data_IF_269257839011
#
_entry.id   IF_269257839011
#
_cell.length_a   1.000
_cell.length_b   1.000
_cell.length_c   1.000
_cell.angle_alpha   90.00
_cell.angle_beta   90.00
_cell.angle_gamma   90.00
#
_symmetry.space_group_name_H-M   'P 1'
#
loop_
_entity.id
_entity.type
_entity.pdbx_description
1 polymer ?
#
# COMPACT_ATOMS: atom_id res chain seq x y z
N UNK A 1 25.16 -17.70 -1.15
CA UNK A 1 24.17 -18.21 -1.51
C UNK A 1 22.84 -18.49 -0.45
N UNK A 2 23.36 -18.70 0.68
CA UNK A 2 22.89 -18.55 1.88
C UNK A 2 21.69 -16.91 2.15
N UNK A 3 22.31 -15.77 2.16
CA UNK A 3 21.64 -14.44 1.44
C UNK A 3 20.75 -14.75 0.43
N UNK A 4 20.81 -15.03 -0.52
CA UNK A 4 19.78 -15.21 -1.74
C UNK A 4 18.67 -15.87 -1.14
N UNK A 5 18.79 -16.99 -0.08
CA UNK A 5 17.46 -17.90 0.54
C UNK A 5 16.86 -16.71 1.46
N UNK A 6 17.57 -16.52 2.29
CA UNK A 6 16.83 -15.59 3.17
C UNK A 6 15.80 -14.41 2.61
N UNK A 7 16.60 -13.99 1.49
CA UNK A 7 16.23 -12.59 0.56
C UNK A 7 14.56 -13.80 0.05
N UNK A 8 14.54 -14.25 -0.79
CA UNK A 8 13.57 -15.17 -1.65
C UNK A 8 12.59 -15.58 -0.52
N UNK A 9 12.87 -16.12 0.72
CA UNK A 9 11.92 -16.30 1.64
C UNK A 9 10.99 -14.80 2.17
N UNK A 10 11.66 -13.56 2.41
CA UNK A 10 11.53 -12.74 2.97
C UNK A 10 10.21 -11.85 1.96
N UNK A 11 10.91 -12.13 0.28
CA UNK A 11 9.97 -11.83 -0.56
C UNK A 11 8.95 -12.24 -0.47
N UNK A 12 8.90 -13.84 -0.52
CA UNK A 12 7.76 -14.43 -0.73
C UNK A 12 6.43 -14.81 0.37
N UNK A 13 7.43 -13.97 1.68
CA UNK A 13 6.38 -13.83 3.49
C UNK A 13 5.84 -12.34 2.99
N UNK A 14 6.39 -11.52 2.01
CA UNK A 14 5.85 -10.02 1.62
C UNK A 14 4.63 -10.28 0.58
N UNK A 15 4.89 -11.00 -0.45
CA UNK A 15 3.66 -11.54 -1.00
C UNK A 15 2.48 -11.59 -0.80
N UNK A 16 2.89 -13.15 0.25
CA UNK A 16 1.53 -13.30 1.08
C UNK A 16 0.98 -12.25 1.26
N UNK A 17 1.55 -11.38 2.34
CA UNK A 17 1.05 -10.72 3.05
C UNK A 17 0.64 -9.05 2.23
N UNK A 18 0.64 -9.40 1.18
CA UNK A 18 0.21 -8.46 -0.08
C UNK A 18 -1.39 -9.16 -0.33
N UNK A 19 -1.17 -10.15 -1.01
CA UNK A 19 -2.73 -11.02 -1.30
C UNK A 19 -3.54 -10.84 0.35
N UNK A 20 -3.03 -11.17 1.49
CA UNK A 20 -3.93 -11.10 2.44
C UNK A 20 -4.88 -9.61 2.34
N UNK A 21 -4.06 -8.75 2.89
CA UNK A 21 -4.53 -7.49 2.86
C UNK A 21 -5.28 -7.02 1.57
N UNK A 22 -5.13 -7.30 0.37
CA UNK A 22 -6.14 -7.15 -0.89
C UNK A 22 -6.82 -7.72 -0.39
N UNK A 23 -7.02 -8.90 -0.11
CA UNK A 23 -8.05 -10.04 -0.20
C UNK A 23 -8.86 -9.11 1.67
N UNK A 24 -8.30 -8.77 2.24
CA UNK A 24 -9.18 -8.23 3.82
C UNK A 24 -10.42 -6.74 2.96
N UNK A 25 -8.98 -5.91 2.10
CA UNK A 25 -9.53 -5.03 1.49
C UNK A 25 -10.95 -5.18 0.48
N UNK A 26 -10.97 -6.05 -0.25
CA UNK A 26 -12.70 -6.76 -0.64
C UNK A 26 -13.56 -7.03 0.39
N UNK A 27 -13.07 -7.90 0.95
CA UNK A 27 -14.19 -8.37 2.01
C UNK A 27 -14.31 -7.46 3.22
N UNK A 28 -13.70 -6.17 3.74
CA UNK A 28 -13.98 -5.11 3.74
C UNK A 28 -15.07 -3.97 3.33
N UNK A 29 -14.52 -3.63 1.69
CA UNK A 29 -15.72 -3.19 1.27
C UNK A 29 -16.88 -3.59 0.93
N UNK A 30 -16.88 -4.87 0.47
CA UNK A 30 -18.17 -6.00 0.31
C UNK A 30 -18.84 -5.81 1.85
N UNK A 31 -18.41 -6.18 3.14
CA UNK A 31 -19.34 -6.37 4.36
C UNK A 31 -19.08 -5.06 5.04
N UNK A 32 -18.91 -3.80 4.44
CA UNK A 32 -19.08 -2.32 5.08
C UNK A 32 -18.32 -2.31 6.74
N UNK A 33 -17.48 -3.36 6.82
CA UNK A 33 -16.68 -3.38 8.20
C UNK A 33 -15.50 -2.69 7.83
N UNK A 34 -15.54 -1.29 8.38
CA UNK A 34 -14.04 -0.19 8.19
C UNK A 34 -13.00 -0.91 9.23
N UNK A 35 -12.50 -1.68 9.47
CA UNK A 35 -11.66 -2.18 10.68
C UNK A 35 -10.73 -3.09 9.63
N UNK A 36 -11.52 -3.79 8.50
CA UNK A 36 -10.79 -4.51 7.41
C UNK A 36 -9.89 -3.31 6.86
N UNK A 37 -10.03 -2.41 6.41
CA UNK A 37 -9.57 -1.37 5.50
C UNK A 37 -7.90 -0.82 6.37
N UNK A 38 -8.54 -0.78 7.56
CA UNK A 38 -7.17 -0.48 8.38
C UNK A 38 -5.38 -1.09 7.95
N UNK A 39 -5.86 -2.28 8.00
CA UNK A 39 -4.49 -3.35 7.33
C UNK A 39 -3.96 -2.89 6.33
N UNK A 40 -4.66 -2.91 5.76
CA UNK A 40 -4.61 -2.38 3.94
C UNK A 40 -3.85 -1.12 4.03
N UNK A 41 -4.55 -0.30 4.64
CA UNK A 41 -4.08 0.87 4.23
C UNK A 41 -2.11 1.12 5.10
N UNK A 42 -2.58 0.55 6.46
CA UNK A 42 -0.80 0.26 6.94
C UNK A 42 0.10 0.04 6.52
N UNK A 43 -0.28 -1.16 5.84
CA UNK A 43 0.78 -2.24 4.58
C UNK A 43 0.84 -1.43 3.59
N UNK A 44 0.12 -0.55 2.66
CA UNK A 44 0.61 -0.05 1.50
C UNK A 44 1.16 1.01 1.96
N UNK A 45 1.12 1.78 3.27
CA UNK A 45 1.95 3.10 3.76
C UNK A 45 3.34 2.95 4.41
N UNK A 46 3.72 1.63 4.80
CA UNK A 46 5.11 0.93 4.88
C UNK A 46 5.46 0.38 3.40
N UNK A 47 5.00 -0.07 2.63
CA UNK A 47 5.60 -0.44 1.07
C UNK A 47 5.78 0.95 0.48
N UNK A 48 4.44 1.97 0.78
CA UNK A 48 5.25 3.15 0.12
C UNK A 48 6.55 4.20 0.59
N UNK A 49 6.97 4.04 1.60
CA UNK A 49 7.85 4.64 2.27
C UNK A 49 9.03 3.50 2.09
N UNK A 50 8.94 2.11 1.51
CA UNK A 50 10.23 1.27 1.30
C UNK A 50 10.50 1.52 -0.27
N UNK A 51 9.51 1.83 -1.00
CA UNK A 51 9.73 2.29 -2.33
C UNK A 51 10.36 3.72 -2.73
N UNK A 52 10.01 4.72 -1.56
CA UNK A 52 10.50 5.81 -1.48
C UNK A 52 11.92 6.14 -1.13
N UNK A 53 12.38 4.95 -0.19
CA UNK A 53 13.44 4.77 0.57
C UNK A 53 14.65 4.05 -0.83
N UNK A 54 14.14 3.13 -1.34
CA UNK A 54 14.72 2.26 -2.60
C UNK A 54 15.00 3.47 -3.77
N UNK A 55 14.25 4.41 -3.94
CA UNK A 55 14.37 5.01 -5.02
C UNK A 55 15.46 6.23 -4.82
N UNK A 56 15.42 6.53 -3.36
CA UNK A 56 16.39 7.30 -2.93
C UNK A 56 17.78 6.64 -2.81
N UNK A 57 17.92 5.68 -2.27
CA UNK A 57 19.14 5.00 -2.45
C UNK A 57 19.91 4.51 -3.65
N UNK A 58 19.01 3.86 -4.63
CA UNK A 58 19.10 4.23 -5.80
C UNK A 58 20.37 5.05 -6.33
N UNK A 59 19.44 5.96 -6.33
CA UNK A 59 20.35 7.40 -7.09
C UNK A 59 21.57 7.66 -6.25
N UNK A 60 21.76 7.50 -5.04
CA UNK A 60 22.72 7.57 -4.02
C UNK A 60 23.57 6.62 -5.02
N UNK A 61 23.59 5.14 -4.52
CA UNK A 61 24.42 4.61 -4.32
C UNK A 61 25.16 4.57 -5.93
N UNK A 62 24.25 4.32 -7.13
CA UNK A 62 24.47 3.90 -8.53
C UNK A 62 24.64 5.31 -9.10
N UNK A 63 24.48 6.28 -8.74
CA UNK A 63 24.51 7.47 -9.52
C UNK A 63 23.41 7.99 -10.37
N UNK A 64 23.86 9.06 -11.06
CA UNK A 64 22.83 9.54 -12.46
C UNK A 64 23.07 9.20 -13.50
N UNK A 65 23.31 7.81 -13.96
CA UNK A 65 23.39 7.48 -14.60
C UNK A 65 21.48 7.37 -16.17
N UNK A 66 21.68 7.45 -17.18
CA UNK A 66 20.12 7.55 -17.52
C UNK A 66 19.57 6.67 -17.73
N UNK A 67 19.97 5.05 -17.30
CA UNK A 67 19.46 4.23 -16.79
C UNK A 67 18.76 4.18 -15.48
N UNK A 68 19.13 4.06 -14.78
CA UNK A 68 18.50 4.77 -13.52
C UNK A 68 17.90 5.87 -13.01
N UNK A 69 17.81 6.62 -13.85
CA UNK A 69 16.47 8.16 -13.89
C UNK A 69 15.89 7.52 -14.43
N UNK A 70 15.24 6.76 -15.77
CA UNK A 70 14.38 6.78 -16.35
C UNK A 70 14.02 5.33 -15.56
N UNK A 71 14.66 4.49 -14.39
CA UNK A 71 13.82 3.59 -13.63
C UNK A 71 13.26 4.52 -12.43
N UNK A 72 13.77 5.65 -11.89
CA UNK A 72 13.29 6.42 -10.77
C UNK A 72 12.61 7.13 -11.50
N UNK A 73 11.92 7.08 -13.04
CA UNK A 73 10.54 8.00 -12.74
C UNK A 73 9.27 7.19 -13.16
N UNK A 74 9.85 5.74 -13.74
CA UNK A 74 9.04 4.28 -13.56
C UNK A 74 8.55 4.13 -12.52
N UNK A 75 9.43 4.31 -11.20
CA UNK A 75 8.89 4.28 -9.62
C UNK A 75 8.04 5.07 -9.38
N UNK A 76 8.34 6.35 -9.66
CA UNK A 76 7.65 7.88 -9.05
C UNK A 76 6.30 7.63 -9.61
N UNK A 77 6.15 7.22 -10.87
CA UNK A 77 4.71 6.87 -11.31
C UNK A 77 4.09 5.74 -10.78
N UNK A 78 4.49 4.40 -10.50
CA UNK A 78 4.11 3.99 -9.45
C UNK A 78 3.88 4.57 -7.42
N UNK A 79 4.78 5.24 -7.67
CA UNK A 79 4.27 5.83 -6.36
C UNK A 79 3.00 6.51 -6.18
N UNK A 80 2.83 7.58 -7.03
CA UNK A 80 1.98 8.44 -7.91
C UNK A 80 0.34 7.70 -7.72
N UNK A 81 0.19 6.13 -8.42
CA UNK A 81 -0.74 5.50 -8.56
C UNK A 81 -1.10 4.95 -7.12
N UNK A 82 0.27 4.56 -6.88
CA UNK A 82 -0.25 3.91 -5.62
C UNK A 82 -0.72 4.98 -4.01
N UNK A 83 -0.48 6.19 -4.52
CA UNK A 83 -0.83 7.83 -3.21
C UNK A 83 -2.32 7.48 -3.78
N UNK A 84 -2.71 7.59 -5.28
CA UNK A 84 -4.41 7.44 -5.65
C UNK A 84 -5.13 6.35 -4.82
N UNK A 85 -4.69 5.23 -5.08
CA UNK A 85 -4.83 4.28 -4.29
C UNK A 85 -5.50 4.08 -3.21
N UNK A 86 -4.47 5.04 -2.13
CA UNK A 86 -4.53 5.07 -1.00
C UNK A 86 -5.73 6.50 -0.74
N UNK A 87 -5.54 7.21 -1.45
CA UNK A 87 -6.61 7.96 -0.84
C UNK A 87 -8.17 7.18 -1.22
N UNK A 88 -8.30 6.63 -2.52
CA UNK A 88 -9.82 6.09 -2.41
C UNK A 88 -9.77 5.10 -1.45
N UNK A 89 -9.02 4.15 -0.88
CA UNK A 89 -9.57 3.19 0.53
C UNK A 89 -9.55 4.04 1.33
N UNK A 90 -9.19 5.25 1.93
CA UNK A 90 -9.11 6.58 2.82
C UNK A 90 -10.31 7.38 2.97
N UNK A 91 -11.09 7.60 1.62
CA UNK A 91 -12.37 7.90 1.08
C UNK A 91 -13.57 6.91 1.52
N UNK A 92 -13.40 5.56 0.71
CA UNK A 92 -14.41 4.57 1.36
C UNK A 92 -14.37 4.28 2.90
N UNK A 93 -13.27 4.23 3.55
CA UNK A 93 -13.16 4.03 5.09
C UNK A 93 -14.07 5.50 5.78
N UNK A 94 -14.29 6.55 5.34
CA UNK A 94 -14.80 7.76 5.66
C UNK A 94 -16.35 7.58 5.01
N UNK A 95 -16.33 7.56 4.06
CA UNK A 95 -17.88 7.00 3.76
C UNK A 95 -18.52 6.04 4.69
N UNK A 96 -17.98 4.56 4.69
CA UNK A 96 -18.62 4.07 5.63
C UNK A 96 -18.47 4.99 6.77
N UNK A 97 -17.74 5.31 7.45
CA UNK A 97 -17.62 6.41 8.61
C UNK A 97 -18.81 6.94 8.68
N UNK A 98 -19.56 8.09 7.64
CA UNK A 98 -20.63 8.99 8.07
C UNK A 98 -22.00 8.08 8.02
N UNK A 99 -21.95 6.74 6.75
CA UNK A 99 -23.39 5.86 6.73
C UNK A 99 -24.01 5.42 8.48
N UNK A 100 -22.53 5.11 9.13
CA UNK A 100 -22.66 4.41 10.59
C UNK A 100 -23.50 5.79 11.01
N UNK A 101 -22.79 6.97 11.69
CA UNK A 101 -23.20 8.17 12.25
C UNK A 101 -24.60 8.61 12.10
N UNK A 102 -24.80 8.51 10.62
CA UNK A 102 -26.34 8.19 10.14
C UNK A 102 -27.41 7.51 10.70
N UNK A 103 -26.92 6.58 10.28
CA UNK A 103 -27.85 5.41 11.03
C UNK A 103 -28.00 5.35 12.37
N UNK A 104 -26.76 5.60 13.07
CA UNK A 104 -27.39 5.75 14.91
C UNK A 104 -28.00 7.50 15.05
N UNK A 105 -28.08 8.15 14.37
CA UNK A 105 -29.30 9.70 14.10
C UNK A 105 -30.44 8.65 13.87
N UNK A 106 -30.69 8.20 12.97
CA UNK A 106 -31.73 8.07 12.49
C UNK A 106 -32.35 7.00 13.54
N UNK A 107 -31.96 6.15 14.47
CA UNK A 107 -32.69 5.61 15.14
C UNK A 107 -32.96 5.93 16.68
N UNK A 108 -32.63 7.29 16.75
CA UNK A 108 -32.68 8.23 17.90
C UNK A 108 -33.95 9.09 17.50
#
# INVERSE_FOLDING_TARGET
>A
IFSVKIVIYILLGASLLIVITASMLIHGVRQNRRGLLIPFVIQDVINLLLLCAFAVLALVVLGTSMVIVIIVIVIFVVILIKVYFLMVVISQYQALGLIRMHEEISMK
#
